data_IF_569740449480
#
_entry.id   IF_569740449480
#
_cell.length_a   1.000
_cell.length_b   1.000
_cell.length_c   1.000
_cell.angle_alpha   90.00
_cell.angle_beta   90.00
_cell.angle_gamma   90.00
#
_symmetry.space_group_name_H-M   'P 1'
#
loop_
_entity.id
_entity.type
_entity.pdbx_description
1 polymer ?
#
# COMPACT_ATOMS: atom_id res chain seq x y z
N UNK A 1 -15.88 22.56 -11.58
CA UNK A 1 -14.23 22.32 -11.80
C UNK A 1 -14.73 21.35 -13.14
N UNK A 2 -14.59 21.74 -14.29
CA UNK A 2 -14.36 20.77 -15.77
C UNK A 2 -13.15 20.02 -14.96
N UNK A 3 -13.24 18.68 -14.62
CA UNK A 3 -12.04 17.81 -14.56
C UNK A 3 -12.18 16.79 -16.07
N UNK A 4 -10.82 17.26 -16.28
CA UNK A 4 -10.38 16.90 -17.90
C UNK A 4 -10.78 15.29 -18.51
N UNK A 5 -12.01 15.87 -19.14
CA UNK A 5 -13.08 15.32 -19.31
C UNK A 5 -12.74 13.51 -20.62
N UNK A 6 -11.58 13.66 -21.49
CA UNK A 6 -10.90 12.91 -22.29
C UNK A 6 -9.78 12.40 -21.11
N UNK A 7 -9.22 12.23 -20.08
CA UNK A 7 -8.46 11.41 -19.42
C UNK A 7 -8.63 10.19 -19.35
N UNK A 8 -8.07 9.42 -20.34
CA UNK A 8 -8.29 7.92 -20.03
C UNK A 8 -7.51 6.96 -19.40
N UNK A 9 -6.31 7.42 -19.30
CA UNK A 9 -5.39 6.45 -18.39
C UNK A 9 -4.49 7.57 -17.95
N UNK A 10 -4.25 7.13 -16.27
CA UNK A 10 -3.61 8.06 -15.52
C UNK A 10 -2.54 6.49 -14.48
N UNK A 11 -1.04 7.15 -14.36
CA UNK A 11 -0.14 6.33 -13.52
C UNK A 11 0.05 7.71 -12.34
N UNK A 12 -0.41 7.19 -11.55
CA UNK A 12 -0.03 8.21 -10.21
C UNK A 12 0.81 6.91 -9.21
N UNK A 13 1.38 7.60 -8.26
CA UNK A 13 2.47 7.21 -7.08
C UNK A 13 1.26 8.09 -6.04
N UNK A 14 0.95 6.94 -4.76
CA UNK A 14 0.45 7.38 -3.73
C UNK A 14 1.09 6.36 -2.74
N UNK A 15 0.72 7.08 -1.65
CA UNK A 15 0.78 6.58 0.10
C UNK A 15 0.01 6.15 0.64
N UNK A 16 0.05 4.51 1.10
CA UNK A 16 -1.20 3.91 1.89
C UNK A 16 -1.11 4.30 3.19
N UNK A 17 -2.44 5.09 4.07
CA UNK A 17 -2.55 5.34 5.23
C UNK A 17 -3.71 4.66 5.93
N UNK A 18 -3.63 3.50 5.37
CA UNK A 18 -4.08 2.30 5.93
C UNK A 18 -5.84 2.69 5.78
N UNK A 19 -6.19 3.07 4.84
CA UNK A 19 -7.35 2.94 4.49
C UNK A 19 -8.34 4.47 5.31
N UNK A 20 -7.36 4.78 5.97
CA UNK A 20 -8.27 6.30 6.52
C UNK A 20 -9.02 7.24 5.59
N UNK A 21 -9.66 8.45 6.00
CA UNK A 21 -10.69 9.03 5.30
C UNK A 21 -10.01 10.06 4.01
N UNK A 22 -8.50 10.17 4.03
CA UNK A 22 -7.58 10.74 3.29
C UNK A 22 -7.42 9.57 2.21
N UNK A 23 -6.97 8.56 2.45
CA UNK A 23 -6.72 7.62 1.16
C UNK A 23 -8.20 7.26 0.59
N UNK A 24 -9.50 7.08 1.27
CA UNK A 24 -11.07 7.18 0.61
C UNK A 24 -11.28 8.50 -0.22
N UNK A 25 -10.74 9.78 0.53
CA UNK A 25 -10.88 11.18 -0.71
C UNK A 25 -10.25 10.93 -1.40
N UNK A 26 -8.85 10.36 -1.58
CA UNK A 26 -8.03 10.00 -2.83
C UNK A 26 -8.65 9.53 -4.13
N UNK A 27 -9.47 8.15 -3.64
CA UNK A 27 -10.28 7.25 -4.40
C UNK A 27 -11.50 7.74 -5.12
N UNK A 28 -11.89 8.41 -4.29
CA UNK A 28 -13.46 9.40 -4.72
C UNK A 28 -12.70 10.33 -5.69
N UNK A 29 -11.63 11.26 -5.26
CA UNK A 29 -11.35 12.27 -6.16
C UNK A 29 -11.31 11.84 -7.58
N UNK A 30 -10.39 10.38 -7.74
CA UNK A 30 -9.69 9.99 -8.78
C UNK A 30 -11.20 9.33 -9.88
N UNK A 31 -12.42 9.00 -9.31
CA UNK A 31 -13.49 8.76 -9.66
C UNK A 31 -14.42 9.81 -10.36
N UNK A 32 -13.89 11.33 -9.49
CA UNK A 32 -14.54 11.95 -10.37
C UNK A 32 -14.15 12.60 -11.98
N UNK A 33 -13.18 12.02 -12.53
CA UNK A 33 -12.62 11.54 -13.49
C UNK A 33 -13.71 10.81 -14.47
N UNK A 34 -14.28 12.04 -15.76
CA UNK A 34 -15.75 10.85 -15.98
C UNK A 34 -15.10 10.05 -17.06
N UNK A 35 -13.57 10.80 -17.61
CA UNK A 35 -13.12 9.85 -19.09
C UNK A 35 -12.38 8.60 -18.71
N UNK A 36 -11.58 8.56 -17.15
CA UNK A 36 -11.06 7.71 -16.50
C UNK A 36 -11.18 6.19 -17.02
N UNK A 37 -10.54 5.29 -17.82
CA UNK A 37 -10.77 4.02 -17.90
C UNK A 37 -9.25 2.97 -17.53
N UNK A 38 -8.43 3.56 -17.42
CA UNK A 38 -6.86 2.67 -17.15
C UNK A 38 -6.23 3.41 -16.20
N UNK A 39 -6.26 2.70 -14.58
CA UNK A 39 -5.59 3.72 -13.76
C UNK A 39 -4.29 2.44 -12.85
N UNK A 40 -3.39 3.24 -13.00
CA UNK A 40 -2.12 2.41 -12.59
C UNK A 40 -2.06 3.35 -11.08
N UNK A 41 -2.26 2.63 -9.72
CA UNK A 41 -1.39 3.46 -8.92
C UNK A 41 -0.46 2.67 -8.34
N UNK A 42 0.99 3.09 -7.76
CA UNK A 42 1.77 2.75 -7.53
C UNK A 42 1.76 2.88 -6.08
N UNK A 43 2.25 2.22 -5.25
CA UNK A 43 3.00 2.49 -3.93
C UNK A 43 4.09 2.82 -3.51
N UNK A 44 4.65 3.63 -2.97
CA UNK A 44 6.48 3.99 -2.66
C UNK A 44 6.39 3.81 -0.83
N UNK A 45 7.90 4.05 -0.96
CA UNK A 45 7.96 3.58 0.65
C UNK A 45 8.17 4.42 1.32
N UNK A 46 7.19 4.60 2.74
CA UNK A 46 7.10 5.55 3.66
C UNK A 46 8.66 5.59 3.70
N UNK A 47 8.89 7.19 3.85
CA UNK A 47 10.12 7.82 4.26
C UNK A 47 9.80 7.60 5.77
N UNK A 48 11.11 6.98 6.51
CA UNK A 48 11.07 7.04 7.29
C UNK A 48 12.29 8.25 7.91
N UNK A 49 11.68 9.33 8.85
CA UNK A 49 12.59 10.16 9.36
C UNK A 49 13.40 9.72 9.78
N UNK A 50 14.38 11.04 8.80
CA UNK A 50 15.80 10.89 9.22
C UNK A 50 16.59 11.19 10.46
N UNK A 51 15.57 11.81 11.26
CA UNK A 51 15.97 11.53 13.15
C UNK A 51 14.18 11.20 13.95
N UNK A 52 14.75 11.17 14.86
CA UNK A 52 13.78 11.03 15.51
C UNK A 52 12.87 12.57 16.27
N UNK A 53 12.69 13.69 15.30
CA UNK A 53 12.58 14.82 15.24
C UNK A 53 11.12 15.00 15.67
N UNK A 54 10.47 15.23 16.84
CA UNK A 54 9.07 15.60 16.74
C UNK A 54 8.53 14.62 16.39
N UNK A 55 6.81 13.89 16.90
CA UNK A 55 5.85 12.84 16.82
C UNK A 55 5.56 13.79 15.82
N UNK A 56 4.59 13.63 14.79
CA UNK A 56 4.35 14.25 13.43
C UNK A 56 2.99 14.47 14.64
N UNK A 57 2.59 16.06 14.82
CA UNK A 57 1.36 16.60 15.53
C UNK A 57 0.16 15.63 15.00
N UNK A 58 0.13 15.16 13.82
CA UNK A 58 -0.76 14.31 13.75
C UNK A 58 -0.62 12.62 14.43
N UNK A 59 0.65 12.46 14.33
CA UNK A 59 1.20 10.82 15.68
C UNK A 59 0.55 11.71 17.24
N UNK A 60 -0.78 12.12 17.34
CA UNK A 60 -0.91 12.62 18.59
C UNK A 60 -1.39 11.40 19.41
N UNK A 61 -0.25 11.96 20.33
CA UNK A 61 -0.03 10.76 21.59
C UNK A 61 -1.01 9.67 22.20
N UNK A 62 -2.43 9.53 21.44
CA UNK A 62 -3.32 9.20 22.05
C UNK A 62 -4.07 7.60 21.62
N UNK A 63 -3.45 7.04 20.47
CA UNK A 63 -3.36 5.48 19.78
C UNK A 63 -2.11 4.21 19.96
N UNK A 64 -1.22 4.76 20.47
CA UNK A 64 0.04 4.15 20.23
C UNK A 64 0.01 3.10 21.65
N UNK A 65 0.01 1.82 21.55
CA UNK A 65 0.47 1.12 22.84
C UNK A 65 1.50 1.19 23.77
N UNK A 66 1.93 0.68 24.56
CA UNK A 66 3.08 0.99 25.19
C UNK A 66 3.69 -0.61 24.28
N UNK A 67 3.52 -0.95 23.58
CA UNK A 67 4.27 -2.11 22.09
C UNK A 67 4.70 -1.09 21.04
N UNK A 68 3.95 -0.13 20.68
CA UNK A 68 4.20 1.26 19.35
C UNK A 68 5.41 2.19 20.02
N UNK A 69 5.30 2.38 21.03
CA UNK A 69 6.22 3.50 21.35
C UNK A 69 7.28 3.12 21.87
N UNK A 70 8.07 1.78 21.89
CA UNK A 70 9.10 0.98 22.01
C UNK A 70 9.87 1.11 20.61
N UNK A 71 10.93 1.43 20.74
CA UNK A 71 11.74 1.25 19.48
C UNK A 71 11.77 -0.91 19.35
N UNK A 72 12.16 -0.68 17.98
CA UNK A 72 12.33 -1.79 16.93
C UNK A 72 13.58 -2.45 17.39
N UNK A 73 13.80 -3.50 18.26
CA UNK A 73 14.86 -4.35 18.50
C UNK A 73 15.72 -4.17 17.53
N UNK A 74 15.76 -3.79 16.00
CA UNK A 74 16.89 -3.51 14.83
C UNK A 74 16.97 -2.49 14.69
N UNK A 75 16.60 -1.70 15.54
CA UNK A 75 16.67 0.04 14.69
C UNK A 75 16.50 1.04 16.18
N UNK A 76 17.70 2.41 16.75
CA UNK A 76 16.81 3.34 17.51
C UNK A 76 16.01 3.89 17.28
N UNK A 77 16.12 4.34 15.66
CA UNK A 77 15.21 5.01 14.87
C UNK A 77 13.64 4.89 14.28
N UNK A 78 13.47 3.28 14.67
CA UNK A 78 12.40 3.20 14.14
C UNK A 78 11.24 2.90 15.35
N UNK A 79 10.28 2.97 15.50
CA UNK A 79 9.41 2.60 16.63
C UNK A 79 9.09 1.32 15.98
N UNK A 80 7.97 0.95 17.02
CA UNK A 80 7.32 -0.56 16.68
C UNK A 80 5.89 -0.08 15.32
N UNK A 81 5.51 0.78 15.82
CA UNK A 81 4.56 1.65 15.40
C UNK A 81 4.89 1.50 13.73
N UNK A 82 6.14 1.87 13.49
CA UNK A 82 6.27 2.49 12.16
C UNK A 82 6.41 1.09 11.17
N UNK A 83 6.69 -0.01 11.75
CA UNK A 83 7.09 -1.31 11.40
C UNK A 83 5.65 -1.89 10.93
N UNK A 84 4.46 -1.58 12.03
CA UNK A 84 3.42 -2.20 12.00
C UNK A 84 2.72 -1.06 11.00
N UNK A 85 2.89 0.26 10.90
CA UNK A 85 2.24 0.56 10.08
C UNK A 85 2.72 0.51 8.67
N UNK A 86 3.84 0.36 8.20
CA UNK A 86 4.85 0.01 6.66
C UNK A 86 4.10 -1.67 6.76
N UNK A 87 3.99 -2.69 7.66
CA UNK A 87 2.89 -3.79 7.14
C UNK A 87 1.51 -3.71 6.94
N UNK A 88 1.13 -3.21 7.37
CA UNK A 88 -0.56 -3.22 7.08
C UNK A 88 -0.59 -1.84 5.19
N UNK A 89 -0.06 -0.64 5.29
CA UNK A 89 0.22 -0.47 3.95
C UNK A 89 0.70 -1.45 3.25
N UNK A 90 1.04 -2.22 3.49
CA UNK A 90 2.16 -3.04 2.43
C UNK A 90 1.25 -4.36 1.99
N UNK A 91 0.06 -5.03 3.21
CA UNK A 91 -0.62 -6.00 2.98
C UNK A 91 -1.86 -5.70 2.21
N UNK A 92 -1.87 -6.18 0.90
CA UNK A 92 -2.82 -5.91 0.38
C UNK A 92 -3.43 -6.75 -0.02
N UNK A 93 -4.58 -7.36 -0.07
CA UNK A 93 -5.22 -8.41 -0.31
C UNK A 93 -6.75 -8.78 -1.78
N UNK A 94 -7.20 -8.86 -2.35
CA UNK A 94 -8.33 -8.88 -3.14
C UNK A 94 -9.82 -8.27 -2.65
N UNK A 95 -9.81 -8.14 -1.48
CA UNK A 95 -11.19 -8.06 -0.42
C UNK A 95 -10.91 -6.33 -0.46
N UNK A 96 -9.92 -5.98 -0.36
CA UNK A 96 -8.86 -4.38 -0.38
C UNK A 96 -9.10 -3.92 -1.87
N UNK A 97 -8.57 -4.60 -3.15
CA UNK A 97 -8.60 -3.92 -4.18
C UNK A 97 -10.24 -3.81 -4.99
N UNK A 98 -10.94 -4.82 -3.98
CA UNK A 98 -12.68 -4.62 -4.62
C UNK A 98 -12.99 -3.56 -4.15
N UNK A 99 -12.28 -2.92 -2.95
CA UNK A 99 -13.09 -1.55 -2.12
C UNK A 99 -12.71 -0.29 -3.17
N UNK A 100 -11.29 -0.60 -3.55
CA UNK A 100 -10.90 0.48 -3.91
C UNK A 100 -11.54 1.09 -4.95
N UNK A 101 -11.59 -0.38 -6.28
CA UNK A 101 -12.18 -0.23 -7.04
C UNK A 101 -13.91 0.19 -7.10
N UNK A 102 -14.45 -0.17 -6.08
CA UNK A 102 -15.81 0.06 -5.38
C UNK A 102 -15.69 1.50 -5.45
N UNK A 103 -14.91 2.40 -4.46
CA UNK A 103 -15.03 3.40 -4.16
C UNK A 103 -15.09 4.41 -5.86
N UNK A 104 -13.94 4.38 -6.24
CA UNK A 104 -13.67 4.94 -7.71
C UNK A 104 -14.85 4.56 -8.78
N UNK A 105 -14.92 3.33 -8.87
CA UNK A 105 -16.35 2.89 -9.77
C UNK A 105 -17.68 3.82 -9.30
N UNK A 106 -17.89 4.01 -7.92
CA UNK A 106 -19.24 4.51 -7.79
C UNK A 106 -19.17 6.31 -7.42
N UNK A 107 -17.99 6.59 -7.40
CA UNK A 107 -17.63 8.03 -7.45
C UNK A 107 -17.71 8.32 -8.54
N UNK A 108 -17.67 7.68 -9.85
CA UNK A 108 -17.74 7.79 -11.48
C UNK A 108 -18.68 8.07 -11.59
N UNK A 109 -19.41 9.25 -12.92
CA UNK A 109 -20.56 9.15 -13.22
C UNK A 109 -20.79 8.59 -13.99
N UNK A 110 -19.44 8.39 -15.09
CA UNK A 110 -20.07 7.58 -16.48
C UNK A 110 -19.46 6.41 -16.55
N UNK A 111 -19.23 5.41 -15.06
CA UNK A 111 -18.76 3.85 -15.20
C UNK A 111 -17.97 3.76 -15.78
N UNK A 112 -16.88 4.06 -16.26
CA UNK A 112 -16.12 3.77 -17.74
C UNK A 112 -14.67 3.12 -16.90
N UNK A 113 -14.37 2.96 -16.17
CA UNK A 113 -13.41 2.16 -15.55
C UNK A 113 -13.25 1.08 -16.16
N UNK A 114 -12.49 0.56 -16.39
CA UNK A 114 -12.00 -0.65 -17.41
C UNK A 114 -10.71 -1.18 -16.30
N UNK A 115 -10.10 -0.53 -16.15
CA UNK A 115 -8.76 -1.59 -15.59
C UNK A 115 -8.11 -0.52 -14.38
N UNK A 116 -7.84 -1.40 -13.53
CA UNK A 116 -7.42 -0.99 -12.77
C UNK A 116 -5.93 -1.71 -12.10
N UNK A 117 -5.14 -1.10 -12.12
CA UNK A 117 -3.36 -2.37 -11.70
C UNK A 117 -2.89 -1.29 -10.49
N UNK A 118 -3.06 -1.96 -9.46
CA UNK A 118 -2.49 -2.07 -7.95
C UNK A 118 -0.86 -2.57 -8.21
N UNK A 119 0.19 -1.78 -7.82
CA UNK A 119 1.63 -2.36 -7.69
C UNK A 119 1.85 -1.80 -6.46
N UNK A 120 2.47 -3.00 -6.23
CA UNK A 120 3.21 -2.68 -4.78
C UNK A 120 4.58 -2.49 -4.73
N UNK A 121 5.27 -1.80 -4.91
CA UNK A 121 6.77 -1.41 -5.50
C UNK A 121 7.25 -2.25 -3.72
N UNK A 122 8.46 -3.28 -4.41
CA UNK A 122 9.12 -3.61 -2.99
C UNK A 122 9.76 -2.43 -2.51
N UNK A 123 10.09 -2.65 -1.19
CA UNK A 123 11.07 -1.58 -0.44
C UNK A 123 12.73 -2.11 -1.00
N UNK A 124 12.83 -0.87 -1.56
CA UNK A 124 14.15 -0.51 -2.27
C UNK A 124 14.65 0.93 -1.76
N UNK A 125 16.10 0.35 -1.20
CA UNK A 125 17.19 1.55 -0.59
C UNK A 125 17.42 1.45 0.66
N UNK A 126 17.97 2.48 2.17
CA UNK A 126 18.32 1.85 3.20
C UNK A 126 17.57 1.77 4.08
N UNK A 127 16.42 1.29 4.04
CA UNK A 127 15.14 0.46 4.49
C UNK A 127 15.62 -0.96 4.87
N UNK A 128 15.76 -1.56 3.28
CA UNK A 128 15.97 -2.67 2.91
C UNK A 128 16.94 -3.35 3.08
N UNK A 129 18.03 -2.48 3.32
CA UNK A 129 19.82 -2.78 3.28
C UNK A 129 20.05 -3.26 4.23
N UNK A 130 21.17 -4.71 4.38
CA UNK A 130 21.30 -5.61 4.97
C UNK A 130 21.62 -5.00 6.42
N UNK A 131 22.08 -3.69 6.03
CA UNK A 131 22.45 -2.85 7.99
C UNK A 131 21.40 -1.83 8.38
N UNK A 132 20.20 -1.84 7.00
CA UNK A 132 19.22 -0.92 7.79
C UNK A 132 18.14 -1.89 8.41
N UNK A 133 17.73 -0.49 8.95
CA UNK A 133 16.87 -0.99 10.37
C UNK A 133 15.22 -1.42 10.00
N UNK A 134 15.54 -2.13 8.89
CA UNK A 134 13.92 -2.73 8.43
C UNK A 134 14.58 -4.34 7.38
N UNK A 135 15.77 -4.57 7.60
CA UNK A 135 16.17 -5.56 6.66
C UNK A 135 15.06 -7.39 7.04
N UNK A 136 14.83 -7.22 8.17
CA UNK A 136 14.15 -8.42 8.64
C UNK A 136 12.65 -8.54 7.91
N UNK A 137 12.11 -7.12 8.53
CA UNK A 137 10.74 -6.89 7.62
C UNK A 137 10.70 -6.91 6.41
N UNK A 138 11.92 -6.62 5.88
CA UNK A 138 12.24 -6.34 4.17
C UNK A 138 11.72 -8.07 3.73
N UNK A 139 11.98 -8.84 4.79
CA UNK A 139 12.04 -10.32 3.60
C UNK A 139 10.59 -10.48 4.23
N UNK A 140 10.07 -10.42 5.34
CA UNK A 140 8.38 -10.86 5.58
C UNK A 140 7.50 -9.88 4.68
N UNK A 141 8.13 -8.62 4.67
CA UNK A 141 7.06 -8.11 3.10
C UNK A 141 7.38 -8.82 1.68
N UNK A 142 8.57 -8.68 1.58
CA UNK A 142 8.57 -9.51 0.24
C UNK A 142 7.37 -10.89 0.11
N UNK A 143 7.17 -11.36 0.76
CA UNK A 143 6.29 -12.61 1.32
C UNK A 143 4.89 -12.19 1.16
N UNK A 144 4.23 -10.97 1.71
CA UNK A 144 3.40 -10.36 1.88
C UNK A 144 2.96 -9.42 0.78
N UNK A 145 3.83 -8.91 0.04
CA UNK A 145 3.77 -7.98 -0.93
C UNK A 145 2.68 -8.61 -2.22
N UNK A 146 1.86 -7.78 -2.37
CA UNK A 146 1.15 -8.38 -3.73
C UNK A 146 0.33 -7.16 -4.66
N UNK A 147 0.79 -7.24 -5.77
CA UNK A 147 0.11 -6.88 -6.69
C UNK A 147 -0.84 -7.08 -7.57
N UNK A 148 -2.12 -6.35 -7.73
CA UNK A 148 -3.54 -6.74 -8.64
C UNK A 148 -3.67 -5.84 -9.80
N UNK A 149 -4.79 -6.94 -10.63
CA UNK A 149 -5.05 -6.20 -11.61
C UNK A 149 -6.54 -6.56 -11.30
N UNK A 150 -7.28 -5.42 -11.54
CA UNK A 150 -9.09 -5.43 -11.50
C UNK A 150 -9.23 -4.97 -12.62
N UNK A 151 -9.83 -6.20 -13.54
CA UNK A 151 -10.51 -5.67 -14.59
C UNK A 151 -12.40 -5.75 -14.83
N UNK A 152 -12.72 -4.63 -15.76
CA UNK A 152 -14.43 -5.03 -15.63
C UNK A 152 -14.93 -5.71 -16.38
N UNK A 153 -15.51 -7.13 -15.81
CA UNK A 153 -16.37 -8.17 -16.42
C UNK A 153 -16.73 -7.83 -17.63
N UNK A 154 -17.61 -6.64 -17.54
CA UNK A 154 -18.03 -5.98 -18.96
C UNK A 154 -18.19 -4.82 -18.79
N UNK A 155 -17.90 -3.87 -20.14
CA UNK A 155 -18.14 -2.52 -19.80
C UNK A 155 -19.28 -1.29 -19.21
N UNK A 156 -18.60 -0.84 -18.35
CA UNK A 156 -19.38 -0.03 -17.92
C UNK A 156 -20.45 -0.79 -16.51
N UNK A 157 -19.67 -2.62 -16.07
CA UNK A 157 -20.84 -3.01 -14.98
C UNK A 157 -20.17 -3.14 -13.82
N UNK A 158 -20.77 -3.24 -12.54
CA UNK A 158 -20.38 -3.35 -11.15
C UNK A 158 -19.69 -4.50 -10.87
N UNK A 159 -20.10 -5.71 -11.61
CA UNK A 159 -19.05 -6.86 -12.03
C UNK A 159 -17.47 -6.82 -12.28
N UNK A 160 -16.31 -7.33 -11.77
CA UNK A 160 -14.96 -7.42 -11.99
C UNK A 160 -14.13 -8.26 -11.52
N UNK A 161 -13.34 -8.72 -12.41
CA UNK A 161 -12.34 -9.92 -12.05
C UNK A 161 -11.25 -9.20 -11.06
N UNK A 162 -10.49 -9.52 -10.39
CA UNK A 162 -9.42 -10.04 -9.65
C UNK A 162 -8.06 -10.47 -9.80
N UNK A 163 -6.98 -10.27 -10.18
CA UNK A 163 -6.01 -11.36 -10.50
C UNK A 163 -4.84 -10.95 -9.62
N UNK A 164 -3.97 -11.61 -9.10
CA UNK A 164 -2.79 -11.41 -8.46
C UNK A 164 -2.22 -11.22 -9.49
N UNK A 165 -1.09 -10.05 -9.81
CA UNK A 165 0.19 -10.11 -10.70
C UNK A 165 1.24 -10.48 -10.11
N UNK A 166 1.94 -11.70 -11.02
CA UNK A 166 3.34 -12.14 -10.14
C UNK A 166 3.77 -10.76 -10.92
N UNK A 167 4.70 -9.92 -10.25
CA UNK A 167 5.38 -9.10 -10.46
C UNK A 167 6.88 -10.04 -10.14
N UNK A 168 7.86 -9.94 -11.31
CA UNK A 168 9.08 -10.56 -11.45
C UNK A 168 9.51 -10.96 -10.41
N UNK A 169 9.89 -11.90 -9.97
CA UNK A 169 11.34 -12.54 -8.77
C UNK A 169 12.37 -11.79 -8.47
N UNK A 170 11.69 -11.79 -7.04
CA UNK A 170 12.71 -11.43 -5.94
C UNK A 170 13.42 -12.63 -6.01
N UNK A 171 12.78 -13.96 -6.55
CA UNK A 171 13.56 -15.04 -6.43
C UNK A 171 14.96 -15.08 -6.52
N UNK A 172 15.43 -14.01 -7.24
CA UNK A 172 17.07 -13.98 -7.35
C UNK A 172 17.87 -14.32 -6.06
N UNK A 173 17.55 -13.95 -4.99
CA UNK A 173 17.67 -14.20 -3.37
C UNK A 173 16.95 -15.18 -2.36
N UNK A 174 16.44 -16.27 -3.25
CA UNK A 174 15.70 -17.03 -2.25
C UNK A 174 16.73 -18.22 -1.34
N UNK A 175 18.02 -18.17 -1.43
CA UNK A 175 18.94 -18.62 -0.83
C UNK A 175 19.14 -18.61 0.19
N UNK A 176 18.35 -18.00 1.41
CA UNK A 176 18.40 -18.06 2.91
C UNK A 176 16.81 -18.36 3.54
N UNK A 177 16.88 -19.17 3.82
CA UNK A 177 15.47 -19.81 4.64
C UNK A 177 15.91 -19.56 5.74
N UNK A 178 14.84 -18.27 6.66
CA UNK A 178 14.68 -17.86 8.11
C UNK A 178 13.52 -18.20 8.18
N UNK A 179 12.85 -18.88 9.17
CA UNK A 179 11.46 -19.16 9.83
C UNK A 179 10.97 -17.83 10.06
N UNK A 180 10.15 -17.40 9.83
CA UNK A 180 8.90 -16.95 10.38
C UNK A 180 8.91 -16.87 11.76
N UNK A 181 9.64 -16.24 12.98
CA UNK A 181 9.33 -16.05 14.03
C UNK A 181 8.71 -15.93 14.61
N UNK A 182 8.19 -16.06 16.08
CA UNK A 182 7.01 -15.71 16.69
C UNK A 182 6.61 -14.28 16.99
N UNK A 183 7.82 -13.52 16.88
CA UNK A 183 8.12 -12.12 17.14
C UNK A 183 6.76 -11.45 15.95
N UNK A 184 6.84 -11.62 14.63
CA UNK A 184 6.16 -10.96 13.65
C UNK A 184 4.17 -10.89 13.95
N UNK A 185 4.08 -12.41 14.60
CA UNK A 185 2.79 -12.41 14.87
C UNK A 185 2.22 -11.43 15.70
N UNK A 186 2.92 -11.07 16.83
CA UNK A 186 2.24 -9.72 17.94
C UNK A 186 2.43 -8.81 17.42
N UNK A 187 2.83 -8.13 16.14
CA UNK A 187 2.95 -6.93 15.60
C UNK A 187 1.80 -6.80 14.39
N UNK A 188 1.24 -7.90 14.03
CA UNK A 188 -0.41 -8.34 13.12
C UNK A 188 -1.47 -8.55 13.55
N UNK A 189 -1.65 -8.56 15.08
CA UNK A 189 -2.53 -8.89 15.77
C UNK A 189 -2.93 -7.45 16.31
#
# INVERSE_FOLDING_TARGET
>A
MEFCPLLENLDIQIKRTKSDARERRLYEALGSLPGLKNLTLNTFEPRIPDEPKIPDPEDVECTFSDFDKKLSMRSSDVRNAHVRDILINRAVDETLMGSIWNIILNSQSSRSLESLRFINMPMTGYLSHPSGPLHATAYALADMIRSYHVTAARHGGTRFRIRELRVMNWEANRNRSLVVTEDLKEIID
#
